data_IF_389498307606
#
_entry.id   IF_389498307606
#
_cell.length_a   1.000
_cell.length_b   1.000
_cell.length_c   1.000
_cell.angle_alpha   90.00
_cell.angle_beta   90.00
_cell.angle_gamma   90.00
#
_symmetry.space_group_name_H-M   'P 1'
#
loop_
_entity.id
_entity.type
_entity.pdbx_description
1 polymer ?
#
# COMPACT_ATOMS: atom_id res chain seq x y z
N UNK A 1 16.78 -59.04 6.70
CA UNK A 1 17.35 -59.50 5.31
C UNK A 1 18.66 -58.07 5.13
N UNK A 2 19.51 -58.68 4.86
CA UNK A 2 21.08 -57.65 5.27
C UNK A 2 21.06 -57.51 3.79
N UNK A 3 21.46 -56.70 3.28
CA UNK A 3 21.85 -55.72 2.27
C UNK A 3 23.12 -55.18 2.48
N UNK A 4 23.83 -55.76 1.68
CA UNK A 4 25.40 -55.43 2.36
C UNK A 4 25.94 -54.04 1.44
N UNK A 5 27.13 -53.80 2.08
CA UNK A 5 28.18 -52.55 2.13
C UNK A 5 29.18 -52.89 1.46
N UNK A 6 29.09 -53.42 0.62
CA UNK A 6 29.94 -53.64 -0.63
C UNK A 6 29.99 -52.95 -1.83
N UNK A 7 28.89 -52.51 -2.38
CA UNK A 7 28.72 -51.47 -3.40
C UNK A 7 29.34 -49.83 -3.02
N UNK A 8 29.80 -49.79 -2.09
CA UNK A 8 30.58 -48.38 -2.08
C UNK A 8 32.03 -48.30 -2.46
N UNK A 9 32.46 -49.02 -2.59
CA UNK A 9 34.13 -49.37 -2.52
C UNK A 9 34.53 -49.67 -3.77
N UNK A 10 34.39 -49.21 -5.30
CA UNK A 10 34.29 -49.28 -6.43
C UNK A 10 34.69 -47.89 -7.40
N UNK A 11 34.43 -46.86 -6.49
CA UNK A 11 34.06 -45.60 -7.11
C UNK A 11 35.78 -44.95 -7.12
N UNK A 12 36.78 -45.34 -6.63
CA UNK A 12 38.23 -44.89 -5.88
C UNK A 12 38.96 -44.82 -6.92
N UNK A 13 39.03 -45.14 -8.29
CA UNK A 13 39.73 -45.69 -9.07
C UNK A 13 39.67 -45.11 -10.86
N UNK A 14 39.09 -44.02 -10.68
CA UNK A 14 39.47 -42.77 -12.09
C UNK A 14 40.26 -42.08 -12.07
N UNK A 15 41.25 -41.29 -10.86
CA UNK A 15 42.03 -40.19 -11.13
C UNK A 15 43.77 -41.13 -10.63
N UNK A 16 44.05 -41.68 -11.88
CA UNK A 16 45.99 -41.35 -11.69
C UNK A 16 46.09 -41.59 -13.23
N UNK A 17 46.52 -40.68 -13.92
CA UNK A 17 48.00 -40.82 -14.77
C UNK A 17 47.56 -41.49 -16.49
N UNK A 18 47.97 -39.71 -16.98
CA UNK A 18 47.83 -40.07 -18.56
C UNK A 18 47.96 -38.86 -18.75
N UNK A 19 49.70 -38.19 -19.43
CA UNK A 19 49.92 -37.10 -20.43
C UNK A 19 49.81 -37.79 -21.59
N UNK A 20 49.35 -37.24 -22.25
CA UNK A 20 49.42 -37.25 -23.98
C UNK A 20 48.53 -36.01 -24.80
N UNK A 21 49.77 -35.69 -25.39
CA UNK A 21 49.21 -35.19 -26.52
C UNK A 21 48.53 -33.95 -27.11
N UNK A 22 48.70 -32.28 -26.85
CA UNK A 22 47.61 -31.48 -27.41
C UNK A 22 47.81 -31.89 -28.87
N UNK A 23 46.36 -31.93 -29.11
CA UNK A 23 46.14 -32.00 -30.33
C UNK A 23 45.12 -30.71 -30.77
N UNK A 24 45.89 -30.27 -31.12
CA UNK A 24 45.49 -28.55 -31.99
C UNK A 24 44.36 -28.55 -32.82
N UNK A 25 42.90 -28.49 -32.42
CA UNK A 25 41.58 -28.64 -33.55
C UNK A 25 42.00 -27.38 -34.31
N UNK A 26 41.49 -27.42 -35.18
CA UNK A 26 41.78 -26.40 -36.15
C UNK A 26 40.27 -25.36 -36.00
N UNK A 27 40.33 -24.14 -34.69
CA UNK A 27 39.18 -23.23 -34.89
C UNK A 27 38.88 -23.04 -36.70
N UNK A 28 37.94 -23.45 -37.27
CA UNK A 28 37.16 -22.63 -38.51
C UNK A 28 36.56 -21.40 -37.88
N UNK A 29 36.85 -20.48 -37.71
CA UNK A 29 36.51 -19.16 -37.70
C UNK A 29 35.31 -19.12 -38.67
N UNK A 30 33.75 -19.54 -38.82
CA UNK A 30 33.08 -19.23 -39.75
C UNK A 30 32.76 -17.87 -39.55
N UNK A 31 32.98 -17.18 -40.32
CA UNK A 31 32.85 -15.44 -40.97
C UNK A 31 31.04 -16.05 -41.01
N UNK A 32 29.84 -16.51 -40.37
CA UNK A 32 29.00 -15.98 -40.35
C UNK A 32 28.56 -14.36 -40.29
N UNK A 33 27.61 -13.95 -41.47
CA UNK A 33 27.09 -12.92 -42.20
C UNK A 33 26.47 -12.28 -40.58
N UNK A 34 26.89 -11.50 -40.00
CA UNK A 34 25.82 -10.95 -39.06
C UNK A 34 24.92 -10.08 -39.77
N UNK A 35 23.54 -11.07 -39.82
CA UNK A 35 22.12 -10.53 -40.55
C UNK A 35 21.80 -10.42 -39.00
N UNK A 36 21.86 -10.06 -37.74
CA UNK A 36 21.06 -9.50 -36.84
C UNK A 36 20.61 -8.54 -37.04
N UNK A 37 19.21 -8.79 -38.04
CA UNK A 37 17.98 -7.47 -37.71
C UNK A 37 17.62 -7.94 -36.16
N UNK A 38 17.62 -7.25 -35.95
CA UNK A 38 17.45 -6.60 -34.34
C UNK A 38 16.02 -6.76 -34.54
N UNK A 39 15.34 -7.56 -34.20
CA UNK A 39 13.91 -7.49 -33.81
C UNK A 39 13.80 -6.35 -33.38
N UNK A 40 12.51 -5.47 -33.86
CA UNK A 40 12.24 -3.77 -32.97
C UNK A 40 11.80 -4.76 -31.88
N UNK A 41 12.56 -3.64 -30.80
CA UNK A 41 12.64 -4.32 -29.43
C UNK A 41 10.71 -3.75 -29.27
N UNK A 42 10.05 -4.64 -28.64
CA UNK A 42 8.84 -4.72 -28.52
C UNK A 42 8.91 -3.92 -27.55
N UNK A 43 8.18 -2.60 -27.09
CA UNK A 43 7.90 -1.79 -25.86
C UNK A 43 6.98 -2.34 -24.58
N UNK A 44 7.21 -3.83 -24.74
CA UNK A 44 6.43 -4.51 -23.55
C UNK A 44 7.33 -3.92 -23.03
N UNK A 45 7.77 -2.33 -22.44
CA UNK A 45 8.63 -2.60 -21.31
C UNK A 45 8.19 -2.10 -19.73
N UNK A 46 7.05 -2.56 -19.72
CA UNK A 46 6.67 -2.49 -18.29
C UNK A 46 4.84 -3.55 -18.03
N UNK A 47 4.88 -3.31 -16.83
CA UNK A 47 3.33 -4.16 -16.49
C UNK A 47 2.20 -3.38 -16.70
N UNK A 48 1.44 -3.70 -18.17
CA UNK A 48 0.55 -3.02 -18.27
C UNK A 48 -0.83 -3.01 -17.93
N UNK A 49 -0.98 -4.75 -17.25
CA UNK A 49 -2.24 -4.93 -16.31
C UNK A 49 -1.68 -4.40 -15.15
N UNK A 50 -0.80 -3.87 -14.24
CA UNK A 50 -0.95 -2.76 -13.28
C UNK A 50 -1.13 -1.29 -13.62
N UNK A 51 -1.17 -1.00 -14.46
CA UNK A 51 -1.32 -0.07 -15.54
C UNK A 51 -3.02 0.04 -15.52
N UNK A 52 -3.58 -0.60 -15.91
CA UNK A 52 -4.53 -0.54 -16.55
C UNK A 52 -5.38 -0.61 -15.68
N UNK A 53 -5.59 -1.54 -14.39
CA UNK A 53 -6.18 -1.80 -13.26
C UNK A 53 -6.53 -0.80 -12.18
N UNK A 54 -5.13 0.25 -12.14
CA UNK A 54 -4.74 1.44 -11.59
C UNK A 54 -5.52 2.22 -12.51
N UNK A 55 -5.68 2.48 -13.77
CA UNK A 55 -6.32 3.38 -14.06
C UNK A 55 -7.98 3.37 -14.00
N UNK A 56 -8.28 2.05 -14.14
CA UNK A 56 -9.54 1.48 -14.22
C UNK A 56 -10.01 2.09 -12.51
N UNK A 57 -9.62 1.99 -11.09
CA UNK A 57 -9.89 2.30 -10.02
C UNK A 57 -9.82 3.52 -10.21
N UNK A 58 -8.69 4.44 -10.85
CA UNK A 58 -9.26 6.01 -9.96
C UNK A 58 -9.90 6.36 -11.26
N UNK A 59 -10.24 5.59 -12.66
CA UNK A 59 -11.95 6.32 -13.44
C UNK A 59 -12.97 6.19 -12.59
N UNK A 60 -13.33 4.84 -11.87
CA UNK A 60 -13.95 4.20 -10.97
C UNK A 60 -14.43 5.16 -9.96
N UNK A 61 -13.13 5.59 -8.87
CA UNK A 61 -13.19 6.74 -8.07
C UNK A 61 -13.33 7.89 -8.46
N UNK A 62 -12.84 8.43 -9.61
CA UNK A 62 -13.68 9.28 -9.88
C UNK A 62 -15.35 9.82 -9.75
N UNK A 63 -15.64 8.81 -10.65
CA UNK A 63 -17.00 9.11 -10.90
C UNK A 63 -17.84 8.56 -9.60
N UNK A 64 -17.87 7.58 -8.78
CA UNK A 64 -17.95 7.02 -7.37
C UNK A 64 -17.73 8.65 -6.54
N UNK A 65 -16.80 9.30 -6.58
CA UNK A 65 -16.38 10.70 -5.56
C UNK A 65 -17.62 11.52 -6.08
N UNK A 66 -17.67 11.91 -7.60
CA UNK A 66 -18.43 12.47 -7.95
C UNK A 66 -19.97 12.16 -7.76
N UNK A 67 -20.53 11.08 -7.48
CA UNK A 67 -21.90 10.40 -7.40
C UNK A 67 -21.92 10.72 -5.48
N UNK A 68 -20.86 10.25 -4.96
CA UNK A 68 -20.96 10.70 -3.09
C UNK A 68 -21.19 12.07 -2.81
N UNK A 69 -20.42 13.39 -3.91
CA UNK A 69 -20.55 14.63 -3.58
C UNK A 69 -21.11 15.44 -3.95
N UNK A 70 -22.16 15.02 -5.25
CA UNK A 70 -23.04 16.09 -5.55
C UNK A 70 -23.89 16.24 -4.90
N UNK A 71 -24.72 15.72 -3.84
CA UNK A 71 -25.67 16.54 -2.78
C UNK A 71 -24.82 17.39 -2.02
N UNK A 72 -23.63 17.36 -1.52
CA UNK A 72 -23.18 18.38 -0.33
C UNK A 72 -23.81 19.90 -0.64
N UNK A 73 -23.62 20.19 -1.51
CA UNK A 73 -23.90 21.47 -1.19
C UNK A 73 -25.33 22.50 -1.17
N UNK A 74 -26.24 21.08 -0.88
CA UNK A 74 -27.53 21.31 -0.79
C UNK A 74 -27.71 21.26 0.77
N UNK A 75 -26.73 20.95 2.02
CA UNK A 75 -26.17 21.34 2.87
C UNK A 75 -25.72 22.87 3.32
N UNK A 76 -26.62 23.63 4.13
CA UNK A 76 -26.03 24.90 4.62
C UNK A 76 -24.67 24.84 5.11
N UNK A 77 -23.52 23.85 5.24
CA UNK A 77 -22.42 24.06 5.62
C UNK A 77 -21.59 24.36 4.17
N UNK A 78 -22.05 23.47 3.63
CA UNK A 78 -21.29 23.62 2.32
C UNK A 78 -22.38 24.03 0.82
N UNK A 79 -22.69 25.47 1.34
CA UNK A 79 -23.97 26.14 0.22
C UNK A 79 -23.16 26.75 -0.60
N UNK A 80 -21.59 27.26 -0.10
CA UNK A 80 -20.98 28.18 -0.76
C UNK A 80 -20.17 27.36 -2.29
N UNK A 81 -20.12 25.98 -1.98
CA UNK A 81 -19.23 25.28 -3.28
C UNK A 81 -20.60 25.24 -3.93
N UNK A 82 -20.14 24.80 -5.57
CA UNK A 82 -20.87 24.43 -6.47
C UNK A 82 -21.00 23.27 -6.42
N UNK A 83 -22.11 22.23 -7.19
CA UNK A 83 -22.12 20.62 -7.31
C UNK A 83 -20.85 20.23 -8.01
N UNK A 84 -20.04 20.92 -8.80
CA UNK A 84 -19.28 20.53 -9.16
C UNK A 84 -17.72 20.86 -8.57
N UNK A 85 -17.52 20.80 -7.30
CA UNK A 85 -16.93 21.68 -6.65
C UNK A 85 -15.66 20.48 -6.36
N UNK A 86 -15.90 19.40 -5.74
CA UNK A 86 -15.34 18.47 -5.32
C UNK A 86 -14.73 17.63 -6.18
N UNK A 87 -15.54 17.43 -7.49
CA UNK A 87 -15.41 16.82 -8.77
C UNK A 87 -14.09 17.65 -9.43
N UNK A 88 -13.73 18.98 -9.24
CA UNK A 88 -13.09 19.97 -9.94
C UNK A 88 -11.44 19.68 -8.96
N UNK A 89 -11.88 19.57 -7.95
CA UNK A 89 -11.08 19.25 -6.82
C UNK A 89 -9.95 18.09 -7.05
N UNK A 90 -11.04 17.00 -7.59
CA UNK A 90 -10.67 15.89 -7.29
C UNK A 90 -9.50 15.41 -8.34
N UNK A 91 -10.21 16.11 -9.43
CA UNK A 91 -9.66 15.95 -10.55
C UNK A 91 -8.05 16.67 -10.94
N UNK A 92 -8.05 17.98 -10.17
CA UNK A 92 -7.02 18.78 -9.98
C UNK A 92 -5.99 18.10 -9.08
N UNK A 93 -6.13 17.23 -7.94
CA UNK A 93 -5.47 16.32 -7.41
C UNK A 93 -5.03 15.25 -8.17
N UNK A 94 -5.76 14.48 -9.28
CA UNK A 94 -5.34 13.46 -10.16
C UNK A 94 -4.34 13.67 -10.79
N UNK A 95 -4.71 15.08 -11.24
CA UNK A 95 -3.70 15.49 -12.03
C UNK A 95 -1.70 15.77 -11.78
N UNK A 96 -2.12 16.74 -11.00
CA UNK A 96 -0.98 16.33 -9.86
C UNK A 96 -0.09 15.19 -9.45
N UNK A 97 -1.41 14.21 -9.06
CA UNK A 97 -0.54 13.07 -8.78
C UNK A 97 -0.63 12.43 -10.02
N UNK A 98 -0.75 12.20 -11.29
CA UNK A 98 -0.28 11.80 -12.30
C UNK A 98 1.17 12.36 -12.73
N UNK A 99 1.17 14.13 -12.79
CA UNK A 99 2.65 14.37 -13.16
C UNK A 99 3.50 14.05 -11.83
N UNK A 100 3.22 13.98 -10.89
CA UNK A 100 4.28 13.37 -9.80
C UNK A 100 4.55 11.97 -9.64
N UNK A 101 3.82 10.88 -10.23
CA UNK A 101 4.14 9.58 -10.22
C UNK A 101 4.69 9.63 -12.16
N UNK A 102 4.31 10.65 -12.84
CA UNK A 102 5.76 10.41 -14.19
C UNK A 102 6.58 11.03 -13.54
N UNK A 103 7.21 11.99 -13.15
CA UNK A 103 8.47 11.99 -12.03
C UNK A 103 8.92 10.89 -11.60
N UNK A 104 8.03 10.66 -10.80
CA UNK A 104 8.69 9.35 -9.72
C UNK A 104 9.30 8.25 -10.83
N UNK A 105 8.85 8.01 -11.86
CA UNK A 105 9.09 6.25 -13.12
C UNK A 105 10.21 6.99 -13.65
N UNK A 106 10.68 8.00 -13.49
CA UNK A 106 11.98 8.82 -14.33
C UNK A 106 13.38 8.16 -13.21
N UNK A 107 12.77 8.38 -12.20
CA UNK A 107 13.79 8.43 -10.82
C UNK A 107 14.28 6.93 -10.83
N UNK A 108 15.58 6.27 -11.10
CA UNK A 108 16.25 5.12 -10.59
C UNK A 108 15.57 4.52 -9.24
N UNK A 109 15.75 3.23 -9.17
CA UNK A 109 15.66 2.67 -7.94
C UNK A 109 16.68 2.72 -6.39
N UNK A 110 17.91 3.11 -7.30
CA UNK A 110 18.88 3.34 -6.51
C UNK A 110 18.80 4.25 -5.97
N UNK A 111 18.45 5.47 -6.62
CA UNK A 111 18.11 6.99 -6.19
C UNK A 111 17.36 6.22 -5.23
N UNK A 112 15.84 6.58 -5.25
CA UNK A 112 14.95 5.34 -3.53
C UNK A 112 16.12 5.15 -2.57
N UNK A 113 17.08 4.08 -3.21
CA UNK A 113 16.99 3.28 -1.79
C UNK A 113 18.40 4.49 -1.13
N UNK A 114 19.14 5.11 -1.93
CA UNK A 114 20.01 6.62 -1.06
C UNK A 114 19.09 7.46 -0.04
N UNK A 115 17.54 7.95 -0.89
CA UNK A 115 16.80 8.85 -0.49
C UNK A 115 16.35 8.17 1.01
N UNK A 116 16.07 7.03 1.10
CA UNK A 116 15.04 6.31 1.95
C UNK A 116 15.27 7.42 3.27
N UNK A 117 16.77 6.93 3.23
CA UNK A 117 16.95 7.82 5.08
C UNK A 117 16.56 9.01 5.53
N UNK A 118 17.02 9.54 4.23
CA UNK A 118 16.56 11.55 4.07
C UNK A 118 14.89 11.19 4.31
N UNK A 119 13.97 10.88 3.61
CA UNK A 119 12.73 10.70 3.44
C UNK A 119 11.91 10.34 4.59
N UNK A 120 12.58 9.17 5.24
CA UNK A 120 12.07 9.63 6.75
C UNK A 120 12.53 10.09 7.63
N UNK A 121 13.35 10.43 7.73
CA UNK A 121 14.02 11.98 8.87
C UNK A 121 13.32 13.20 8.20
N UNK A 122 12.73 13.53 7.34
CA UNK A 122 11.70 14.86 6.68
C UNK A 122 10.26 14.03 6.99
N UNK A 123 9.85 12.96 7.01
CA UNK A 123 8.88 13.06 7.40
C UNK A 123 8.41 12.40 8.89
N UNK A 124 9.33 12.37 9.53
CA UNK A 124 9.33 12.46 10.88
C UNK A 124 9.54 14.13 11.25
N UNK A 125 10.47 14.95 10.51
CA UNK A 125 9.72 16.57 11.03
C UNK A 125 8.95 16.72 10.60
N UNK A 126 7.89 16.30 9.20
CA UNK A 126 6.72 16.78 8.90
C UNK A 126 5.47 16.91 10.00
N UNK A 127 5.66 14.93 10.64
CA UNK A 127 4.75 15.13 11.47
C UNK A 127 4.64 15.75 12.52
N UNK A 128 5.95 16.31 13.09
CA UNK A 128 6.24 16.70 14.35
C UNK A 128 5.87 18.51 13.88
N UNK A 129 6.09 18.60 12.77
CA UNK A 129 5.14 20.01 12.06
C UNK A 129 4.08 19.97 11.88
N UNK A 130 3.17 19.06 12.29
CA UNK A 130 1.82 19.01 12.50
C UNK A 130 1.45 19.56 13.85
N UNK A 131 2.29 18.94 14.47
CA UNK A 131 1.18 19.08 15.42
C UNK A 131 1.84 20.51 16.34
N UNK A 132 2.69 21.18 15.59
CA UNK A 132 2.84 22.74 16.23
C UNK A 132 1.60 23.66 16.35
N UNK A 133 1.40 24.16 17.14
CA UNK A 133 -0.12 24.97 16.84
C UNK A 133 0.56 26.13 15.96
N UNK A 134 -0.35 26.67 15.19
CA UNK A 134 -0.52 27.49 13.73
C UNK A 134 -0.17 26.72 13.02
N UNK A 135 1.03 25.56 12.59
CA UNK A 135 1.25 24.87 11.09
C UNK A 135 0.13 24.22 11.08
N UNK A 136 -0.66 22.93 12.14
CA UNK A 136 -1.36 22.03 11.86
C UNK A 136 -2.66 22.40 11.83
N UNK A 137 -3.36 21.92 10.90
CA UNK A 137 -5.08 22.44 10.48
C UNK A 137 -5.81 21.39 11.48
N UNK A 138 -6.41 21.81 12.52
CA UNK A 138 -7.21 20.63 13.17
C UNK A 138 -8.90 20.77 12.32
N UNK A 139 -9.14 19.25 12.18
CA UNK A 139 -10.37 18.99 11.26
C UNK A 139 -10.79 17.87 12.07
N UNK A 140 -11.99 17.97 13.16
CA UNK A 140 -12.93 17.20 13.69
C UNK A 140 -12.21 16.75 14.86
N UNK A 141 -11.39 17.48 15.60
CA UNK A 141 -10.49 17.35 17.02
C UNK A 141 -9.52 16.82 16.77
N UNK A 142 -8.67 16.40 15.21
CA UNK A 142 -7.09 16.39 15.29
C UNK A 142 -6.28 17.10 14.32
N UNK A 143 -5.23 17.25 14.76
CA UNK A 143 -4.19 17.70 13.73
C UNK A 143 -3.67 17.23 12.85
N UNK A 144 -3.52 16.88 11.47
CA UNK A 144 -3.55 16.05 10.74
C UNK A 144 -3.16 16.44 9.68
N UNK A 145 -2.95 17.93 9.34
CA UNK A 145 -3.39 18.29 7.57
C UNK A 145 -1.81 19.89 8.31
N UNK A 146 -1.00 19.81 6.88
CA UNK A 146 -0.60 21.14 6.79
C UNK A 146 -0.96 21.65 5.59
N UNK A 147 -1.43 23.28 5.58
CA UNK A 147 -1.93 24.05 4.90
C UNK A 147 -0.99 24.87 4.47
N UNK A 148 -0.60 24.58 2.86
CA UNK A 148 0.29 25.18 1.86
C UNK A 148 -0.76 25.48 1.17
N UNK A 149 -1.01 27.16 1.26
CA UNK A 149 -1.72 28.17 0.73
C UNK A 149 -3.32 27.51 -0.21
N UNK A 150 -3.45 27.14 -1.19
CA UNK A 150 -4.29 26.29 -1.56
C UNK A 150 -4.58 24.94 -0.92
N UNK A 151 -3.53 24.29 -0.65
CA UNK A 151 -3.19 22.86 -0.85
C UNK A 151 -3.27 22.20 0.87
N UNK A 152 -3.67 21.37 1.12
CA UNK A 152 -3.76 20.65 2.62
C UNK A 152 -2.83 19.48 2.24
N UNK A 153 -1.94 19.00 2.99
CA UNK A 153 -0.90 17.88 2.52
C UNK A 153 -0.83 17.20 3.93
N UNK A 154 -1.27 15.94 4.00
CA UNK A 154 -1.30 15.03 5.29
C UNK A 154 0.51 14.40 5.49
N UNK A 155 0.81 14.63 6.46
CA UNK A 155 2.40 14.17 6.59
C UNK A 155 2.48 12.45 6.91
N UNK A 156 1.10 12.33 7.91
CA UNK A 156 1.19 10.39 7.85
C UNK A 156 0.85 9.67 6.43
N UNK A 157 0.85 10.53 5.11
CA UNK A 157 0.36 9.57 3.82
C UNK A 157 2.31 9.45 3.15
N UNK A 158 2.46 10.22 3.45
CA UNK A 158 4.56 10.06 3.33
C UNK A 158 5.01 9.29 3.71
N UNK A 159 4.76 9.29 5.38
CA UNK A 159 5.08 8.75 6.14
C UNK A 159 5.48 7.21 6.32
N UNK A 160 3.88 6.48 5.33
CA UNK A 160 3.66 5.20 5.01
C UNK A 160 5.05 4.82 3.89
N UNK A 161 5.23 5.92 2.86
CA UNK A 161 5.66 5.69 1.81
C UNK A 161 7.16 5.89 2.64
N UNK A 162 7.66 6.45 3.29
CA UNK A 162 8.93 7.00 3.65
C UNK A 162 9.44 5.74 4.44
N UNK A 163 8.77 5.10 5.60
CA UNK A 163 8.63 4.20 6.12
C UNK A 163 9.35 2.62 5.43
N UNK A 164 8.38 2.41 4.47
CA UNK A 164 8.18 1.72 3.68
C UNK A 164 9.57 1.47 2.64
N UNK A 165 9.97 2.60 2.49
CA UNK A 165 11.47 2.36 1.82
C UNK A 165 12.64 2.45 2.55
N UNK A 166 12.48 3.15 4.00
CA UNK A 166 13.10 3.02 5.32
C UNK A 166 13.24 1.27 5.51
N UNK A 167 12.12 1.11 5.88
CA UNK A 167 12.35 -0.52 6.23
C UNK A 167 13.08 -1.47 4.66
N UNK A 168 12.76 -1.31 3.84
CA UNK A 168 13.39 -2.34 2.92
C UNK A 168 14.92 -1.91 2.74
N UNK A 169 15.57 -0.84 2.71
CA UNK A 169 16.82 -0.31 2.92
C UNK A 169 17.45 -0.78 4.07
N UNK A 170 16.78 -0.90 5.25
CA UNK A 170 17.24 -1.05 6.38
C UNK A 170 17.21 -2.60 6.45
N UNK A 171 16.56 -3.54 5.87
CA UNK A 171 16.64 -4.84 5.99
C UNK A 171 17.87 -5.71 4.72
N UNK A 172 17.64 -4.68 4.21
CA UNK A 172 19.11 -4.84 2.71
C UNK A 172 20.66 -5.02 3.82
N UNK A 173 20.39 -3.49 4.27
CA UNK A 173 21.97 -3.57 5.54
C UNK A 173 22.01 -4.36 6.59
N UNK A 174 21.06 -4.94 7.12
CA UNK A 174 20.99 -5.73 8.19
C UNK A 174 20.41 -7.48 7.40
N UNK A 175 21.22 -7.93 6.25
CA UNK A 175 20.66 -9.12 6.16
C UNK A 175 21.62 -10.22 6.68
N UNK A 176 22.92 -9.91 6.97
CA UNK A 176 23.56 -11.07 7.61
C UNK A 176 23.32 -11.46 9.65
N UNK A 177 22.49 -10.39 9.86
CA UNK A 177 21.94 -10.38 11.23
C UNK A 177 20.41 -10.21 11.72
N UNK A 178 19.96 -10.51 10.31
CA UNK A 178 18.31 -10.75 10.87
C UNK A 178 17.92 -11.76 11.41
N UNK A 179 18.85 -12.99 12.01
CA UNK A 179 18.27 -13.64 12.83
C UNK A 179 18.27 -13.39 14.42
N UNK A 180 18.92 -11.92 14.47
CA UNK A 180 19.51 -11.39 16.16
C UNK A 180 18.46 -10.45 16.36
N UNK A 181 17.19 -11.03 16.89
CA UNK A 181 16.16 -10.37 17.45
C UNK A 181 16.88 -8.32 17.60
N UNK A 182 17.97 -8.46 18.60
CA UNK A 182 18.50 -7.09 18.96
C UNK A 182 18.98 -6.16 18.36
N UNK A 183 19.60 -6.80 17.10
CA UNK A 183 20.20 -6.15 16.21
C UNK A 183 19.53 -5.93 14.64
N UNK A 184 18.65 -6.87 14.76
CA UNK A 184 17.89 -6.93 13.18
C UNK A 184 16.53 -6.03 13.55
N UNK A 185 16.26 -6.58 14.70
CA UNK A 185 14.27 -5.93 14.48
C UNK A 185 14.27 -4.74 15.49
N UNK A 186 15.03 -4.85 16.98
CA UNK A 186 14.64 -3.84 17.26
C UNK A 186 15.38 -2.29 17.12
N UNK A 187 15.86 -1.95 16.51
CA UNK A 187 16.14 -0.88 16.23
C UNK A 187 14.86 -0.49 14.84
N UNK A 188 14.58 -1.22 14.09
CA UNK A 188 13.48 -1.07 13.39
C UNK A 188 11.99 -0.94 13.94
N UNK A 189 12.23 -1.73 15.13
CA UNK A 189 10.21 -1.50 16.18
C UNK A 189 10.94 0.35 16.64
N UNK A 190 11.93 0.58 17.25
CA UNK A 190 12.14 1.95 17.73
C UNK A 190 11.76 3.15 16.98
N UNK A 191 12.28 2.63 15.45
CA UNK A 191 12.14 3.69 13.92
C UNK A 191 10.28 3.66 14.02
N UNK A 192 9.88 2.86 13.92
CA UNK A 192 8.32 2.59 14.09
C UNK A 192 7.48 2.93 15.10
N UNK A 193 8.14 2.99 16.53
CA UNK A 193 7.58 3.81 17.59
C UNK A 193 7.44 5.27 17.79
N UNK A 194 8.69 5.35 17.01
CA UNK A 194 8.30 6.92 17.09
C UNK A 194 8.01 7.56 16.38
N UNK A 195 7.98 7.50 15.07
CA UNK A 195 6.59 7.52 13.83
C UNK A 195 5.13 6.96 14.39
N UNK A 196 5.28 6.21 15.35
CA UNK A 196 3.52 5.75 15.73
C UNK A 196 3.43 6.89 17.00
N UNK A 197 4.30 6.96 18.02
CA UNK A 197 3.89 8.21 19.44
C UNK A 197 3.69 9.66 18.51
N UNK A 198 4.17 9.66 17.49
CA UNK A 198 3.67 11.17 16.84
C UNK A 198 2.36 10.46 16.61
N UNK A 199 2.23 9.88 15.36
CA UNK A 199 0.92 9.84 14.84
C UNK A 199 -0.54 9.40 15.89
N UNK A 200 -0.02 8.88 17.25
CA UNK A 200 -0.98 9.16 18.19
C UNK A 200 -1.36 10.08 19.12
N UNK A 201 -0.51 10.83 18.62
CA UNK A 201 -0.68 12.30 19.07
C UNK A 201 -1.05 13.40 18.48
N UNK A 202 -1.42 12.96 16.99
CA UNK A 202 -2.46 13.32 15.48
C UNK A 202 -3.77 12.66 16.19
N UNK A 203 -4.23 11.82 16.52
CA UNK A 203 -5.21 10.75 16.89
C UNK A 203 -5.41 10.05 15.78
N UNK A 204 -4.26 9.67 14.89
CA UNK A 204 -4.24 9.23 14.07
C UNK A 204 -3.83 7.56 13.75
N UNK A 205 -4.20 6.56 14.31
CA UNK A 205 -4.36 5.19 14.90
C UNK A 205 -4.61 4.72 13.77
N UNK A 206 -5.04 5.16 12.62
CA UNK A 206 -5.45 3.89 11.24
C UNK A 206 -3.97 4.43 10.51
N UNK A 207 -3.69 5.38 10.40
CA UNK A 207 -2.23 5.27 9.85
C UNK A 207 -1.46 4.98 10.39
N UNK A 208 -0.87 4.70 11.64
CA UNK A 208 0.09 4.01 12.38
C UNK A 208 0.03 2.54 12.52
N UNK A 209 -1.44 1.84 12.35
CA UNK A 209 -1.50 0.44 12.10
C UNK A 209 -1.24 -0.18 10.61
N UNK A 210 -1.68 0.97 9.45
CA UNK A 210 -0.99 0.73 8.49
C UNK A 210 0.30 0.48 8.35
N UNK A 211 1.75 1.68 8.93
CA UNK A 211 2.93 1.91 9.19
C UNK A 211 3.40 0.58 9.64
N UNK A 212 2.63 -0.16 10.79
CA UNK A 212 3.22 -0.77 11.49
C UNK A 212 3.17 -2.43 10.48
N UNK A 213 1.77 -2.99 10.10
CA UNK A 213 1.56 -3.62 8.96
C UNK A 213 2.57 -3.82 7.68
N UNK A 214 3.16 -2.39 7.47
CA UNK A 214 4.46 -2.24 6.53
C UNK A 214 5.53 -3.19 6.77
N UNK A 215 5.71 -2.33 8.08
CA UNK A 215 7.21 -2.25 8.51
C UNK A 215 7.48 -4.09 9.22
N UNK A 216 6.20 -4.56 9.62
CA UNK A 216 6.25 -5.92 9.56
C UNK A 216 6.32 -6.76 8.37
N UNK A 217 5.60 -6.65 7.35
CA UNK A 217 5.65 -7.28 5.85
C UNK A 217 6.57 -7.22 5.50
N UNK A 218 7.88 -5.90 5.96
CA UNK A 218 8.95 -6.18 5.07
C UNK A 218 10.19 -6.74 5.82
N UNK A 219 9.62 -6.70 7.65
CA UNK A 219 10.63 -7.53 8.46
C UNK A 219 10.46 -9.15 8.06
N UNK A 220 9.27 -9.87 7.38
CA UNK A 220 9.09 -10.88 7.04
C UNK A 220 10.02 -11.45 5.78
N UNK A 221 9.16 -10.41 5.26
CA UNK A 221 9.84 -10.72 3.89
C UNK A 221 11.33 -10.81 3.45
N UNK A 222 11.87 -9.87 4.15
CA UNK A 222 13.44 -9.83 4.66
C UNK A 222 14.11 -10.83 5.27
N UNK A 223 13.29 -11.73 5.44
CA UNK A 223 13.66 -13.40 6.06
C UNK A 223 13.90 -13.34 7.68
N UNK A 224 13.38 -12.51 8.42
CA UNK A 224 13.50 -12.56 10.29
C UNK A 224 12.66 -13.67 10.29
N UNK A 225 13.17 -14.03 11.41
CA UNK A 225 12.74 -15.51 11.56
C UNK A 225 10.76 -15.58 12.14
N UNK A 226 10.10 -16.60 11.82
CA UNK A 226 9.21 -16.60 12.04
C UNK A 226 8.74 -16.55 13.38
N UNK A 227 9.56 -16.63 14.62
CA UNK A 227 9.13 -17.14 15.81
C UNK A 227 9.17 -15.48 16.08
N UNK A 228 10.11 -14.56 15.68
CA UNK A 228 10.65 -13.29 16.25
C UNK A 228 9.30 -12.44 15.85
N UNK A 229 8.70 -12.63 14.45
CA UNK A 229 7.81 -11.78 13.77
C UNK A 229 6.49 -12.33 14.60
N UNK A 230 6.24 -13.77 15.63
CA UNK A 230 4.54 -14.22 15.80
C UNK A 230 4.61 -12.93 17.38
N UNK A 231 6.31 -12.86 17.95
CA UNK A 231 6.47 -12.18 19.26
C UNK A 231 5.98 -11.22 18.85
N UNK A 232 6.95 -10.77 17.85
CA UNK A 232 6.00 -8.81 17.67
C UNK A 232 4.90 -8.50 17.00
N UNK A 233 4.23 -8.96 16.39
CA UNK A 233 3.23 -9.37 16.22
C UNK A 233 1.70 -9.27 17.52
N UNK A 234 2.22 -10.20 18.42
CA UNK A 234 1.47 -10.41 19.41
C UNK A 234 1.97 -9.53 20.42
N UNK A 235 2.82 -8.64 20.15
CA UNK A 235 3.33 -7.16 21.47
C UNK A 235 2.79 -6.10 20.60
N UNK A 236 2.28 -5.79 19.31
CA UNK A 236 1.78 -5.26 18.58
C UNK A 236 -0.18 -5.01 19.15
N UNK A 237 -0.70 -6.33 18.82
CA UNK A 237 -1.70 -6.80 19.55
C UNK A 237 -2.10 -6.29 20.79
N UNK A 238 -1.76 -6.73 21.33
CA UNK A 238 -1.69 -6.52 23.33
C UNK A 238 -1.57 -4.59 23.43
N UNK A 239 -1.00 -4.20 22.58
CA UNK A 239 -0.29 -2.72 23.00
C UNK A 239 -0.97 -1.68 21.91
N UNK A 240 -2.19 -2.28 21.15
CA UNK A 240 -3.14 -2.04 20.24
C UNK A 240 -4.75 -2.15 21.20
N UNK A 241 -4.89 -3.19 21.56
CA UNK A 241 -5.77 -3.69 22.85
C UNK A 241 -5.73 -2.62 24.17
N UNK A 242 -4.84 -2.75 24.59
CA UNK A 242 -4.31 -2.06 25.63
C UNK A 242 -4.40 -0.49 25.65
N UNK A 243 -4.10 0.29 24.35
CA UNK A 243 -4.52 1.59 23.81
C UNK A 243 -6.19 1.95 23.71
N UNK A 244 -6.82 1.15 22.81
CA UNK A 244 -8.26 0.73 23.04
C UNK A 244 -9.25 0.73 24.54
N UNK A 245 -8.28 -0.55 25.34
CA UNK A 245 -8.84 -0.78 26.92
C UNK A 245 -9.11 0.60 27.68
N UNK A 246 -7.55 1.37 27.70
CA UNK A 246 -7.73 2.10 28.24
C UNK A 246 -8.17 3.72 28.45
N UNK A 247 -8.43 4.07 27.18
CA UNK A 247 -9.31 4.93 26.51
C UNK A 247 -10.79 4.84 26.12
N UNK A 248 -11.21 5.62 27.15
CA UNK A 248 -12.91 5.59 27.15
C UNK A 248 -13.65 5.43 25.79
N UNK A 249 -13.29 6.90 25.34
CA UNK A 249 -13.49 7.01 23.56
C UNK A 249 -13.16 6.19 22.69
N UNK A 250 -12.29 5.60 22.82
CA UNK A 250 -11.74 4.12 21.85
C UNK A 250 -12.35 3.24 22.21
N UNK A 251 -12.79 2.87 23.32
CA UNK A 251 -13.35 1.64 23.77
C UNK A 251 -15.10 1.56 23.25
N UNK A 252 -15.72 3.17 23.55
CA UNK A 252 -17.30 3.17 23.24
C UNK A 252 -17.14 2.91 21.77
N UNK A 253 -16.37 3.12 21.01
CA UNK A 253 -15.99 2.62 19.35
C UNK A 253 -16.12 1.54 19.06
N UNK A 254 -15.75 0.75 20.06
CA UNK A 254 -15.91 -0.91 19.57
C UNK A 254 -16.97 -1.57 20.18
N UNK A 255 -17.85 -0.69 21.26
CA UNK A 255 -18.78 -1.31 21.78
C UNK A 255 -20.01 -0.72 20.86
N UNK A 256 -19.90 0.55 20.44
CA UNK A 256 -20.73 0.79 19.12
C UNK A 256 -20.80 0.07 17.78
N UNK A 257 -19.14 -0.74 17.52
CA UNK A 257 -19.15 -1.23 16.21
C UNK A 257 -20.04 -2.79 16.69
N UNK A 258 -19.66 -3.34 17.72
CA UNK A 258 -20.70 -4.52 17.84
C UNK A 258 -22.19 -4.93 18.37
N UNK A 259 -22.58 -3.69 18.46
CA UNK A 259 -24.03 -3.69 18.67
C UNK A 259 -24.49 -1.81 18.02
N UNK A 260 -24.28 -1.50 16.51
CA UNK A 260 -24.26 -0.73 15.94
C UNK A 260 -26.06 0.20 16.20
N UNK A 261 -27.35 -0.83 16.28
CA UNK A 261 -28.25 -0.30 16.36
C UNK A 261 -29.05 -0.14 17.42
N UNK A 262 -28.20 -0.11 18.82
CA UNK A 262 -28.10 0.06 20.29
C UNK A 262 -28.42 1.53 20.41
N UNK A 263 -29.70 1.87 20.52
CA UNK A 263 -30.29 3.27 21.60
C UNK A 263 -28.81 4.28 21.57
N UNK A 264 -28.70 3.55 22.55
CA UNK A 264 -26.63 4.60 22.98
C UNK A 264 -25.99 5.14 22.41
N UNK A 265 -25.77 4.24 20.97
CA UNK A 265 -24.95 4.32 19.96
C UNK A 265 -25.37 4.77 18.44
N UNK A 266 -26.78 4.23 18.17
CA UNK A 266 -27.38 4.64 16.69
C UNK A 266 -27.61 6.15 16.49
N UNK A 267 -27.68 6.80 16.93
CA UNK A 267 -27.34 8.29 16.70
C UNK A 267 -25.82 9.10 17.58
N UNK A 268 -24.86 8.70 17.44
CA UNK A 268 -23.63 8.77 17.81
C UNK A 268 -22.50 7.80 16.96
N UNK A 269 -21.58 6.76 17.66
CA UNK A 269 -20.77 6.66 17.34
C UNK A 269 -20.86 5.38 15.94
N UNK A 270 -21.99 4.66 16.61
CA UNK A 270 -22.34 3.53 15.40
C UNK A 270 -23.36 3.97 14.46
N UNK A 271 -23.86 5.37 14.49
CA UNK A 271 -24.40 6.30 13.15
C UNK A 271 -23.64 5.64 11.42
N UNK A 272 -21.97 6.04 11.73
CA UNK A 272 -21.60 5.60 10.62
C UNK A 272 -22.06 4.60 9.82
N UNK A 273 -21.90 3.53 11.01
CA UNK A 273 -21.66 2.14 10.50
C UNK A 273 -23.43 1.33 9.88
N UNK A 274 -23.79 2.24 10.80
CA UNK A 274 -25.71 1.34 10.67
C UNK A 274 -26.00 2.19 9.62
N UNK A 275 -25.48 3.29 9.10
CA UNK A 275 -26.25 4.01 7.56
C UNK A 275 -25.24 3.20 6.73
N UNK A 276 -23.76 3.06 7.05
CA UNK A 276 -22.99 2.10 6.06
C UNK A 276 -23.82 0.87 5.59
N UNK A 277 -24.32 0.34 6.51
CA UNK A 277 -24.66 -1.26 6.52
C UNK A 277 -26.24 -1.40 5.99
N UNK A 278 -27.18 -0.11 6.24
CA UNK A 278 -28.31 0.63 5.16
C UNK A 278 -28.19 0.54 3.79
N UNK A 279 -27.01 1.41 3.74
CA UNK A 279 -26.61 1.82 2.01
C UNK A 279 -25.92 0.20 1.74
N UNK A 280 -25.55 -0.60 1.94
CA UNK A 280 -25.18 -2.04 1.33
C UNK A 280 -26.60 -3.13 1.61
N UNK A 281 -27.18 -3.16 2.44
CA UNK A 281 -28.28 -3.56 2.07
C UNK A 281 -29.21 -3.52 1.39
N UNK A 282 -29.22 -1.91 0.74
CA UNK A 282 -30.54 -1.87 -0.13
C UNK A 282 -29.86 -1.84 -1.40
N UNK A 283 -28.86 -2.01 -1.55
CA UNK A 283 -28.04 -2.28 -2.53
C UNK A 283 -28.30 -3.50 -3.23
N UNK A 284 -28.63 -4.51 -2.72
CA UNK A 284 -29.18 -6.13 -2.36
C UNK A 284 -27.67 -6.37 -3.83
N UNK A 285 -28.28 -7.52 -5.19
CA UNK A 285 -27.58 -8.15 -6.18
C UNK A 285 -27.05 -7.01 -7.28
N UNK A 286 -27.80 -6.34 -7.65
CA UNK A 286 -27.22 -5.14 -8.77
C UNK A 286 -27.11 -4.16 -8.48
N UNK A 287 -27.68 -3.71 -7.15
CA UNK A 287 -27.35 -1.99 -6.97
C UNK A 287 -28.90 -1.40 -7.18
N UNK A 288 -28.56 -0.05 -6.68
CA UNK A 288 -30.09 1.03 -7.31
C UNK A 288 -29.59 1.29 -8.33
N UNK A 289 -28.52 1.25 -8.58
CA UNK A 289 -28.28 2.14 -10.04
C UNK A 289 -27.29 3.51 -9.94
N UNK A 290 -26.04 3.81 -10.97
CA UNK A 290 -25.47 4.82 -10.73
C UNK A 290 -25.98 5.89 -10.12
N UNK A 291 -25.93 7.02 -9.40
CA UNK A 291 -26.44 8.00 -8.96
C UNK A 291 -27.96 7.49 -7.93
N UNK A 292 -28.01 6.71 -7.60
CA UNK A 292 -28.98 6.25 -7.02
C UNK A 292 -29.17 6.16 -5.83
N UNK A 293 -28.02 6.24 -4.98
CA UNK A 293 -28.34 6.38 -3.57
C UNK A 293 -28.49 7.71 -2.98
N UNK A 294 -29.14 6.93 -1.68
CA UNK A 294 -30.08 7.73 -0.96
C UNK A 294 -28.75 8.45 0.91
N UNK A 295 -28.28 7.03 0.71
CA UNK A 295 -27.67 7.00 2.09
C UNK A 295 -26.32 8.31 2.01
N UNK A 296 -25.89 9.02 0.35
CA UNK A 296 -25.23 9.75 0.06
C UNK A 296 -26.06 11.30 -0.02
N UNK A 297 -27.04 11.15 0.49
CA UNK A 297 -28.27 12.51 0.44
C UNK A 297 -27.91 12.96 2.30
N UNK A 298 -26.80 13.05 2.98
CA UNK A 298 -26.58 13.47 3.78
C UNK A 298 -27.19 12.15 5.12
N UNK A 299 -27.23 11.64 4.67
CA UNK A 299 -27.64 10.36 5.86
C UNK A 299 -26.35 9.74 5.95
N UNK A 300 -25.38 9.77 5.52
CA UNK A 300 -23.53 9.04 5.40
C UNK A 300 -22.91 9.97 5.73
N UNK A 301 -22.30 10.40 6.66
CA UNK A 301 -21.16 11.33 6.86
C UNK A 301 -19.83 10.56 6.47
N UNK A 302 -18.87 11.32 5.79
CA UNK A 302 -18.05 11.07 5.29
C UNK A 302 -17.96 10.00 4.15
N UNK A 303 -19.34 9.98 3.23
CA UNK A 303 -19.29 8.87 2.21
C UNK A 303 -18.56 8.95 0.87
N UNK A 304 -17.94 10.45 0.67
CA UNK A 304 -16.84 10.42 -0.27
C UNK A 304 -15.45 10.39 0.09
N UNK A 305 -14.65 9.57 1.44
CA UNK A 305 -13.99 9.76 2.10
C UNK A 305 -13.67 7.84 2.28
N UNK A 306 -14.36 8.40 3.98
CA UNK A 306 -14.31 6.70 4.59
C UNK A 306 -14.99 5.56 4.40
N UNK A 307 -15.86 5.76 4.00
CA UNK A 307 -17.29 4.83 3.55
C UNK A 307 -17.90 4.91 2.21
N UNK A 308 -16.42 5.08 0.89
CA UNK A 308 -17.24 4.95 -0.65
C UNK A 308 -17.75 4.01 -0.75
N UNK A 309 -17.04 2.61 -0.11
CA UNK A 309 -17.83 1.28 -0.36
C UNK A 309 -19.01 1.53 -0.25
N UNK A 310 -19.39 2.21 0.92
CA UNK A 310 -20.83 2.08 1.02
C UNK A 310 -21.80 2.44 0.06
N UNK A 311 -21.42 3.76 -0.63
CA UNK A 311 -22.15 4.12 -1.61
C UNK A 311 -21.58 3.23 -2.87
N UNK A 312 -20.67 2.37 -3.09
CA UNK A 312 -20.70 1.43 -4.42
C UNK A 312 -21.55 0.41 -3.99
N UNK A 313 -21.72 -0.19 -2.72
CA UNK A 313 -22.17 -0.99 -2.15
C UNK A 313 -23.70 -1.06 -2.75
N UNK A 314 -24.50 0.57 -2.44
CA UNK A 314 -25.89 1.11 -2.79
C UNK A 314 -25.72 1.17 -4.09
N UNK A 315 -24.48 1.42 -4.65
CA UNK A 315 -25.17 1.71 -6.71
C UNK A 315 -25.06 0.82 -7.29
N UNK A 316 -24.21 -0.35 -7.18
CA UNK A 316 -23.89 -1.12 -7.48
C UNK A 316 -24.15 -2.62 -7.01
N UNK A 317 -24.32 -2.97 -5.64
CA UNK A 317 -25.06 -3.97 -5.03
C UNK A 317 -23.37 -4.94 -5.31
N UNK A 318 -24.26 -6.10 -4.80
CA UNK A 318 -22.96 -6.93 -4.21
C UNK A 318 -22.52 -7.44 -5.43
N UNK A 319 -22.37 -7.34 -6.86
CA UNK A 319 -21.66 -7.48 -8.13
C UNK A 319 -20.23 -6.58 -7.82
N UNK A 320 -21.34 -5.05 -7.43
CA UNK A 320 -19.79 -3.79 -7.73
C UNK A 320 -18.84 -3.90 -6.43
N UNK A 321 -19.12 -4.56 -5.15
CA UNK A 321 -18.48 -4.86 -4.15
C UNK A 321 -17.60 -6.32 -4.63
N UNK A 322 -17.85 -7.49 -4.92
CA UNK A 322 -16.98 -8.21 -5.98
C UNK A 322 -16.15 -7.70 -6.51
N UNK A 323 -16.35 -7.25 -7.44
CA UNK A 323 -15.87 -6.48 -8.91
C UNK A 323 -14.75 -5.89 -8.32
N UNK A 324 -15.08 -5.00 -6.98
CA UNK A 324 -13.92 -3.83 -6.58
C UNK A 324 -12.42 -4.78 -5.58
N UNK A 325 -13.15 -5.55 -4.72
CA UNK A 325 -12.38 -6.51 -3.96
C UNK A 325 -11.39 -7.34 -5.03
N UNK A 326 -11.82 -7.88 -6.38
CA UNK A 326 -11.42 -8.74 -7.12
C UNK A 326 -10.32 -7.62 -8.05
N UNK A 327 -10.03 -6.37 -8.13
CA UNK A 327 -9.36 -5.69 -8.98
C UNK A 327 -8.23 -5.07 -7.60
N UNK A 328 -8.59 -4.87 -6.38
CA UNK A 328 -7.69 -4.70 -5.32
C UNK A 328 -6.81 -6.03 -4.84
N UNK A 329 -7.06 -7.13 -5.07
CA UNK A 329 -6.45 -8.50 -5.08
C UNK A 329 -6.21 -8.83 -6.44
N UNK A 330 -5.98 -8.50 -7.71
CA UNK A 330 -5.27 -8.63 -8.99
C UNK A 330 -4.16 -7.42 -8.37
N UNK A 331 -4.49 -6.26 -8.02
CA UNK A 331 -3.55 -5.35 -8.46
C UNK A 331 -2.37 -5.53 -6.85
N UNK A 332 -2.89 -6.26 -5.99
CA UNK A 332 -1.80 -6.47 -4.91
C UNK A 332 -0.94 -8.06 -5.53
N UNK A 333 -2.04 -8.63 -6.15
CA UNK A 333 -0.96 -9.49 -6.37
C UNK A 333 0.02 -9.63 -7.50
N UNK A 334 -0.08 -8.40 -8.52
CA UNK A 334 0.63 -7.94 -9.55
C UNK A 334 1.94 -7.47 -9.02
N UNK A 335 1.62 -6.36 -7.87
CA UNK A 335 3.16 -5.82 -7.26
C UNK A 335 3.72 -6.84 -6.68
N UNK A 336 3.43 -7.51 -5.73
CA UNK A 336 3.68 -9.02 -5.14
C UNK A 336 4.45 -9.83 -6.38
N UNK A 337 4.39 -10.04 -6.76
CA UNK A 337 4.89 -10.97 -8.47
C UNK A 337 6.01 -10.14 -9.33
N UNK A 338 5.90 -8.78 -8.89
CA UNK A 338 7.11 -7.86 -9.30
C UNK A 338 8.02 -7.89 -8.69
N UNK A 339 7.37 -7.75 -6.96
CA UNK A 339 8.61 -7.80 -6.07
C UNK A 339 9.60 -9.45 -6.31
N UNK A 340 8.65 -10.67 -6.38
CA UNK A 340 9.26 -11.81 -6.30
C UNK A 340 9.98 -11.82 -7.55
N UNK A 341 10.09 -10.99 -8.54
CA UNK A 341 10.62 -11.02 -9.90
C UNK A 341 12.38 -10.61 -9.56
N UNK A 342 12.09 -9.06 -8.71
CA UNK A 342 13.15 -8.05 -8.60
C UNK A 342 13.86 -9.03 -7.57
N UNK A 343 13.34 -10.23 -6.19
CA UNK A 343 14.39 -10.44 -5.68
C UNK A 343 14.96 -11.35 -6.16
N UNK A 344 14.68 -12.08 -6.89
CA UNK A 344 14.75 -13.44 -8.19
C UNK A 344 16.02 -12.57 -8.72
N UNK A 345 16.18 -11.71 -9.52
CA UNK A 345 17.51 -11.00 -9.81
C UNK A 345 18.29 -10.27 -8.62
N UNK A 346 18.53 -11.23 -7.73
CA UNK A 346 19.10 -10.18 -6.58
C UNK A 346 19.14 -8.80 -6.14
N UNK A 347 18.18 -8.33 -6.42
CA UNK A 347 17.73 -6.79 -6.44
C UNK A 347 16.68 -6.92 -5.09
N UNK A 348 17.12 -7.36 -4.23
CA UNK A 348 16.61 -6.91 -2.77
C UNK A 348 15.78 -5.70 -2.26
N UNK A 349 16.12 -4.80 -2.41
CA UNK A 349 15.90 -3.69 -2.41
C UNK A 349 14.97 -3.77 -2.85
N UNK A 350 14.75 -3.34 -4.28
CA UNK A 350 13.55 -3.29 -4.85
C UNK A 350 12.67 -4.59 -4.90
N UNK A 351 12.63 -5.40 -4.91
CA UNK A 351 11.90 -6.56 -4.35
C UNK A 351 11.23 -6.14 -2.88
N UNK A 352 11.75 -5.98 -2.09
CA UNK A 352 11.23 -5.84 -0.93
C UNK A 352 10.22 -4.49 -0.76
N UNK A 353 10.94 -3.33 -2.06
CA UNK A 353 9.68 -2.14 -2.24
C UNK A 353 7.99 -2.83 -2.93
N UNK A 354 8.77 -3.39 -3.86
CA UNK A 354 7.38 -3.52 -4.62
C UNK A 354 6.90 -4.28 -4.10
N UNK A 355 6.88 -5.20 -3.21
CA UNK A 355 5.91 -6.39 -2.84
C UNK A 355 5.58 -5.15 -1.21
N UNK A 356 6.15 -4.64 -0.44
CA UNK A 356 5.77 -3.19 0.30
C UNK A 356 4.47 -2.80 -0.01
N UNK A 357 4.92 -1.81 -1.09
CA UNK A 357 3.86 -1.52 -1.75
C UNK A 357 2.29 -2.27 -2.07
N UNK A 358 2.47 -3.25 -2.44
CA UNK A 358 1.72 -4.33 -2.09
C UNK A 358 0.46 -4.83 -1.05
N UNK A 359 1.59 -4.92 -0.03
CA UNK A 359 1.09 -4.91 1.62
C UNK A 359 0.13 -3.77 1.87
N UNK A 360 1.01 -2.72 2.00
CA UNK A 360 0.45 -1.60 1.89
C UNK A 360 -1.01 -1.55 1.35
N UNK A 361 -1.14 -1.49 -0.08
CA UNK A 361 -2.41 -1.07 -0.47
C UNK A 361 -3.59 -1.72 -0.34
N UNK A 362 -2.83 -3.19 -0.56
CA UNK A 362 -4.04 -4.25 -0.15
C UNK A 362 -4.47 -4.05 1.44
N UNK A 363 -4.00 -3.94 1.96
CA UNK A 363 -4.37 -3.84 3.58
C UNK A 363 -4.52 -2.91 4.41
N UNK A 364 -4.68 -1.51 3.38
CA UNK A 364 -5.67 -0.51 3.51
C UNK A 364 -6.72 -0.91 2.77
N UNK A 365 -7.03 -1.19 1.55
CA UNK A 365 -8.13 -1.54 1.04
C UNK A 365 -9.04 -2.68 1.87
N UNK A 366 -8.27 -3.49 2.02
CA UNK A 366 -8.89 -4.78 3.03
C UNK A 366 -9.45 -4.15 4.62
N UNK A 367 -8.74 -3.27 4.84
CA UNK A 367 -9.54 -2.55 6.08
C UNK A 367 -10.66 -1.10 5.86
N UNK A 368 -10.15 -0.84 4.96
CA UNK A 368 -11.65 0.13 4.45
C UNK A 368 -12.65 -0.56 4.08
N UNK A 369 -12.90 -1.66 3.40
CA UNK A 369 -13.78 -2.59 2.84
C UNK A 369 -14.56 -3.44 4.66
N UNK A 370 -12.97 -3.92 5.13
CA UNK A 370 -13.85 -4.51 6.26
C UNK A 370 -14.57 -3.78 7.13
N UNK A 371 -14.00 -2.25 7.13
CA UNK A 371 -14.88 -1.43 7.90
C UNK A 371 -16.20 -0.96 7.57
N UNK A 372 -16.85 -0.87 6.30
CA UNK A 372 -17.40 -0.61 5.42
C UNK A 372 -18.64 -1.90 5.47
N UNK A 373 -18.37 -2.96 5.21
CA UNK A 373 -18.87 -4.20 5.52
C UNK A 373 -19.42 -4.80 7.06
N UNK A 374 -18.70 -3.49 8.28
CA UNK A 374 -19.00 -4.41 9.37
C UNK A 374 -18.08 -5.11 10.14
N UNK A 375 -16.95 -5.62 9.24
CA UNK A 375 -16.33 -6.43 9.62
C UNK A 375 -15.01 -6.31 10.51
N UNK A 376 -15.07 -4.94 10.65
CA UNK A 376 -14.08 -4.61 11.30
C UNK A 376 -14.29 -3.09 12.11
N UNK A 377 -13.90 -2.47 13.05
CA UNK A 377 -14.31 -1.46 14.04
C UNK A 377 -13.84 -0.50 13.22
N UNK A 378 -14.62 0.53 13.33
CA UNK A 378 -14.46 1.90 12.03
C UNK A 378 -13.32 3.25 12.91
N UNK A 379 -12.61 3.01 11.03
CA UNK A 379 -11.69 3.85 11.59
C UNK A 379 -11.46 4.95 10.14
N UNK A 380 -11.26 5.73 10.15
CA UNK A 380 -10.79 6.51 9.08
C UNK A 380 -9.63 7.00 8.02
N UNK A 381 -10.15 5.55 7.06
CA UNK A 381 -9.07 5.12 6.68
C UNK A 381 -9.56 5.01 5.05
N UNK A 382 -8.90 6.00 4.15
CA UNK A 382 -9.52 6.13 2.22
C UNK A 382 -9.03 4.79 1.58
N UNK A 383 -9.64 4.83 0.77
CA UNK A 383 -10.25 3.49 0.02
C UNK A 383 -8.53 4.15 -1.19
N UNK A 384 -7.64 3.17 -0.99
CA UNK A 384 -6.44 3.73 -1.81
C UNK A 384 -6.85 4.18 -3.42
N UNK A 385 -6.44 5.38 -4.24
CA UNK A 385 -6.73 5.51 -5.76
C UNK A 385 -8.27 5.72 -5.61
N UNK A 386 -9.43 5.71 -5.12
CA UNK A 386 -10.71 5.96 -5.75
C UNK A 386 -11.33 7.17 -4.33
N UNK A 387 -10.43 6.98 -2.88
CA UNK A 387 -11.55 8.14 -2.22
C UNK A 387 -11.10 9.15 -2.37
N UNK A 388 -11.31 10.49 -1.93
CA UNK A 388 -11.09 11.70 -1.99
C UNK A 388 -10.56 11.85 -1.13
N UNK A 389 -9.12 12.13 -1.39
CA UNK A 389 -7.88 12.59 -0.75
C UNK A 389 -6.87 12.45 -1.39
N UNK A 390 -6.26 14.28 -1.42
CA UNK A 390 -5.70 14.75 -2.25
C UNK A 390 -3.89 13.98 -2.50
N UNK A 391 -3.32 14.40 -1.15
CA UNK A 391 -2.32 13.74 -0.73
C UNK A 391 -2.22 11.88 -0.28
N UNK A 392 -3.22 11.19 -0.23
CA UNK A 392 -3.20 10.07 -0.73
C UNK A 392 -3.22 9.46 -1.72
N UNK A 393 -3.90 9.74 -2.63
CA UNK A 393 -3.80 9.87 -4.04
C UNK A 393 -2.74 10.26 -4.73
N UNK A 394 -1.81 11.08 -4.25
CA UNK A 394 -0.42 11.24 -4.92
C UNK A 394 0.71 10.34 -4.13
N UNK A 395 0.42 10.12 -3.12
CA UNK A 395 1.25 9.16 -2.39
C UNK A 395 1.52 7.61 -2.94
N UNK A 396 -0.23 7.35 -3.01
CA UNK A 396 0.01 6.54 -3.82
C UNK A 396 0.13 6.11 -5.25
N UNK A 397 -0.17 6.82 -5.79
CA UNK A 397 0.52 6.84 -7.07
C UNK A 397 1.67 7.19 -7.66
N UNK A 398 2.40 7.48 -6.49
CA UNK A 398 4.01 7.75 -6.65
C UNK A 398 4.71 6.45 -6.24
N UNK A 399 4.04 5.90 -5.15
CA UNK A 399 4.51 4.40 -5.12
C UNK A 399 3.90 3.33 -6.07
N UNK A 400 2.79 3.30 -6.52
CA UNK A 400 2.70 2.91 -7.95
C UNK A 400 3.59 2.78 -9.51
N UNK A 401 4.27 3.88 -8.74
CA UNK A 401 5.01 4.37 -10.54
C UNK A 401 6.57 3.88 -10.18
N UNK A 402 6.71 4.17 -8.69
CA UNK A 402 7.99 2.94 -8.20
C UNK A 402 8.18 1.69 -8.55
N UNK A 403 7.18 1.46 -8.19
CA UNK A 403 6.92 -0.49 -8.42
C UNK A 403 6.47 -0.46 -10.15
N UNK A 404 6.13 0.26 -10.86
CA UNK A 404 6.38 0.37 -12.54
C UNK A 404 8.05 0.40 -12.93
N UNK A 405 9.10 1.44 -12.21
CA UNK A 405 10.03 1.54 -12.80
C UNK A 405 11.00 0.07 -12.27
N UNK A 406 10.82 -0.62 -11.47
CA UNK A 406 11.15 -2.02 -10.73
C UNK A 406 11.02 -2.85 -11.67
N UNK A 407 9.67 -3.12 -12.03
CA UNK A 407 9.32 -3.50 -13.43
C UNK A 407 10.36 -3.55 -14.54
N UNK A 408 10.24 -2.17 -14.84
CA UNK A 408 11.38 -1.81 -16.27
C UNK A 408 12.61 -2.24 -15.95
N UNK A 409 13.43 -1.99 -15.09
CA UNK A 409 14.72 -2.49 -14.50
C UNK A 409 15.39 -3.70 -14.70
N UNK A 410 13.98 -4.69 -13.93
CA UNK A 410 14.07 -6.09 -13.68
C UNK A 410 14.02 -6.80 -15.40
N UNK A 411 12.97 -6.13 -15.55
CA UNK A 411 13.20 -6.43 -17.62
C UNK A 411 14.10 -6.33 -18.15
N UNK A 412 14.86 -4.71 -18.10
CA UNK A 412 16.42 -4.67 -19.21
C UNK A 412 17.43 -5.60 -18.15
N UNK A 413 17.25 -5.95 -17.38
CA UNK A 413 18.59 -7.12 -16.64
C UNK A 413 18.05 -8.33 -17.69
N UNK A 414 16.91 -8.84 -17.14
CA UNK A 414 16.46 -10.45 -17.79
C UNK A 414 16.99 -10.55 -19.22
N UNK A 415 16.53 -9.23 -19.79
CA UNK A 415 17.37 -9.16 -21.47
C UNK A 415 18.74 -8.86 -21.72
N UNK A 416 19.08 -8.60 -20.84
CA UNK A 416 21.11 -8.53 -20.76
C UNK A 416 21.27 -7.20 -21.08
N UNK A 417 20.22 -6.00 -20.30
CA UNK A 417 20.87 -4.95 -20.50
C UNK A 417 21.71 -4.41 -19.06
N UNK A 418 22.47 -3.37 -19.12
CA UNK A 418 23.07 -2.65 -18.22
C UNK A 418 22.44 -1.98 -17.57
N UNK A 419 21.35 -1.74 -16.08
CA UNK A 419 21.01 -0.84 -15.52
C UNK A 419 21.87 0.45 -14.62
#
# INVERSE_FOLDING_TARGET
MNLSWDRMRNLGGLFTGGSAAREKLPVRLSRGKRDTMQAPVRLESFDQVLVWVTVALLAWGLVMVYSATIAMPDNPRFARYSHSYFLVRHILWLAISFVAALIAFQVPVATWERWAPWLFVISLLLLVAVLIPGLGKGVNGARRWLVLGPISFQPSELAKFSVLLYAADYMVRKMDVKERFFRAVLPMAVAVAMVGVLLLAEPDMGAFMVIAVIAMGILFLGGVNARMFFLIAAILVIAFSMMIMFNDWRRERIFAYLDPWNEQYALGKGYQLSHSLIAIGRGEIFGVGLGGSVEKLHWLPEAHTDFLLAVIGEEFGLVGVLCLIGLFVWLTRRMIHIGRQAIALDRIFAGLVAQGVGIWIGFQAFIHMGVNLGALPTKGLTLPLMSFGGTAILVNLVAIAVVLRIDIESRQLMHGGRT
#
